data_IF_991367645678
#
_entry.id   IF_991367645678
#
_cell.length_a   1.000
_cell.length_b   1.000
_cell.length_c   1.000
_cell.angle_alpha   90.00
_cell.angle_beta   90.00
_cell.angle_gamma   90.00
#
_symmetry.space_group_name_H-M   'P 1'
#
loop_
_entity.id
_entity.type
_entity.pdbx_description
1 polymer ?
#
# COMPACT_ATOMS: atom_id res chain seq x y z
N UNK A 1 11.47 -24.21 -16.48
CA UNK A 1 11.76 -23.68 -15.48
C UNK A 1 12.64 -22.34 -15.99
N UNK A 2 12.25 -21.24 -16.47
CA UNK A 2 12.90 -19.96 -17.07
C UNK A 2 13.96 -19.66 -16.59
N UNK A 3 15.04 -19.49 -16.85
CA UNK A 3 16.32 -19.04 -16.83
C UNK A 3 16.33 -17.23 -16.83
N UNK A 4 16.27 -16.58 -15.72
CA UNK A 4 15.52 -15.36 -15.27
C UNK A 4 16.89 -14.07 -15.07
N UNK A 5 17.84 -14.71 -15.76
CA UNK A 5 19.25 -14.30 -16.05
C UNK A 5 19.06 -14.12 -17.85
N UNK A 6 18.01 -12.97 -18.19
CA UNK A 6 18.58 -11.98 -19.40
C UNK A 6 17.89 -10.89 -19.61
N UNK A 7 18.59 -10.05 -19.42
CA UNK A 7 18.07 -8.50 -20.02
C UNK A 7 16.93 -8.28 -19.20
N UNK A 8 18.03 -7.51 -17.87
CA UNK A 8 17.12 -6.54 -17.22
C UNK A 8 16.46 -5.24 -17.78
N UNK A 9 16.48 -4.86 -19.34
CA UNK A 9 16.98 -3.92 -19.79
C UNK A 9 15.29 -3.11 -20.99
N UNK A 10 14.44 -3.41 -20.29
CA UNK A 10 13.25 -2.81 -20.36
C UNK A 10 11.78 -3.48 -19.66
N UNK A 11 11.46 -2.39 -18.97
CA UNK A 11 10.16 -3.01 -18.14
C UNK A 11 9.25 -3.37 -18.90
N UNK A 12 8.60 -4.63 -19.01
CA UNK A 12 7.58 -4.38 -20.24
C UNK A 12 6.44 -5.60 -19.17
N UNK A 13 5.61 -4.96 -19.39
CA UNK A 13 4.10 -5.01 -18.28
C UNK A 13 3.54 -6.38 -19.21
N UNK A 14 3.51 -7.86 -18.18
CA UNK A 14 2.59 -8.78 -19.02
C UNK A 14 1.45 -8.58 -19.90
N UNK A 15 1.40 -9.54 -20.33
CA UNK A 15 -0.02 -8.95 -21.30
C UNK A 15 -1.45 -9.65 -20.71
N UNK A 16 -1.90 -8.38 -20.26
CA UNK A 16 -3.45 -8.37 -19.66
C UNK A 16 -3.94 -10.04 -19.88
N UNK A 17 -4.49 -10.26 -18.76
CA UNK A 17 -5.04 -11.95 -18.74
C UNK A 17 -6.79 -11.29 -19.24
N UNK A 18 -6.69 -12.14 -20.11
CA UNK A 18 -8.12 -11.68 -20.91
C UNK A 18 -9.70 -11.89 -19.90
N UNK A 19 -9.61 -12.61 -18.58
CA UNK A 19 -10.23 -13.47 -17.78
C UNK A 19 -10.55 -11.95 -16.96
N UNK A 20 -9.48 -10.90 -16.88
CA UNK A 20 -9.75 -9.71 -16.36
C UNK A 20 -10.97 -9.00 -16.93
N UNK A 21 -11.16 -8.93 -18.08
CA UNK A 21 -12.15 -7.97 -18.40
C UNK A 21 -13.95 -8.93 -17.76
N UNK A 22 -13.78 -9.95 -17.78
CA UNK A 22 -14.97 -10.99 -17.25
C UNK A 22 -15.19 -10.48 -16.13
N UNK A 23 -14.29 -10.56 -14.70
CA UNK A 23 -14.17 -9.97 -13.46
C UNK A 23 -14.59 -8.59 -13.36
N UNK A 24 -14.12 -7.95 -14.41
CA UNK A 24 -14.13 -6.64 -14.31
C UNK A 24 -15.52 -5.62 -14.18
N UNK A 25 -16.32 -6.23 -15.53
CA UNK A 25 -17.65 -5.96 -16.48
C UNK A 25 -18.23 -4.99 -15.65
N UNK A 26 -18.51 -5.26 -14.33
CA UNK A 26 -19.81 -4.24 -13.33
C UNK A 26 -18.98 -2.97 -12.80
N UNK A 27 -17.70 -3.18 -12.97
CA UNK A 27 -16.99 -1.78 -12.23
C UNK A 27 -16.99 -0.88 -13.17
N UNK A 28 -16.43 0.40 -12.86
CA UNK A 28 -16.53 1.70 -13.88
C UNK A 28 -15.48 1.07 -14.80
N UNK A 29 -15.27 1.40 -16.57
CA UNK A 29 -13.97 1.28 -16.92
C UNK A 29 -12.92 2.12 -16.79
N UNK A 30 -13.72 3.43 -16.77
CA UNK A 30 -12.24 4.44 -16.21
C UNK A 30 -11.93 4.25 -14.61
N UNK A 31 -12.07 3.05 -14.07
CA UNK A 31 -11.26 3.00 -13.00
C UNK A 31 -10.32 2.04 -13.25
N UNK A 32 -10.19 1.24 -14.27
CA UNK A 32 -10.06 -0.49 -14.52
C UNK A 32 -9.21 -0.30 -15.95
N UNK A 33 -8.35 0.45 -15.95
CA UNK A 33 -7.59 0.61 -17.28
C UNK A 33 -6.52 -0.19 -17.69
N UNK A 34 -5.92 -0.02 -18.79
CA UNK A 34 -4.67 -0.64 -19.20
C UNK A 34 -3.44 0.51 -18.38
N UNK A 35 -3.70 1.29 -18.14
CA UNK A 35 -2.63 2.15 -17.69
C UNK A 35 -2.69 1.79 -16.07
N UNK A 36 -3.67 1.49 -15.81
CA UNK A 36 -3.35 0.77 -14.08
C UNK A 36 -3.00 -0.54 -14.01
N UNK A 37 -3.49 -1.21 -14.81
CA UNK A 37 -2.77 -2.79 -15.07
C UNK A 37 -1.07 -2.86 -15.14
N UNK A 38 -0.47 -1.73 -16.01
CA UNK A 38 0.81 -1.42 -15.88
C UNK A 38 1.62 -0.88 -15.35
N UNK A 39 0.98 -0.21 -14.35
CA UNK A 39 1.20 0.41 -13.24
C UNK A 39 1.46 -0.64 -11.87
N UNK A 40 0.24 -1.03 -11.62
CA UNK A 40 0.33 -2.15 -10.61
C UNK A 40 1.54 -3.02 -10.83
N UNK A 41 1.71 -3.72 -12.39
CA UNK A 41 3.07 -4.95 -12.69
C UNK A 41 4.25 -3.86 -12.49
N UNK A 42 4.40 -2.55 -12.61
CA UNK A 42 5.66 -1.86 -11.94
C UNK A 42 5.76 -1.83 -11.06
N UNK A 43 4.72 -1.19 -10.11
CA UNK A 43 4.52 -1.57 -8.34
C UNK A 43 5.43 -2.62 -7.78
N UNK A 44 5.26 -3.63 -8.48
CA UNK A 44 5.77 -5.23 -8.33
C UNK A 44 6.76 -5.43 -8.15
N UNK A 45 7.20 -4.67 -9.60
CA UNK A 45 8.57 -4.42 -10.11
C UNK A 45 9.64 -3.93 -8.81
N UNK A 46 9.24 -2.93 -9.30
CA UNK A 46 9.43 -0.93 -8.33
C UNK A 46 10.28 -2.08 -6.98
N UNK A 47 9.46 -2.76 -6.29
CA UNK A 47 9.32 -3.10 -4.82
C UNK A 47 10.41 -4.75 -5.00
N UNK A 48 10.35 -5.18 -6.45
CA UNK A 48 11.58 -5.88 -5.93
C UNK A 48 12.68 -5.09 -6.38
N UNK A 49 13.37 -4.21 -7.03
CA UNK A 49 14.48 -3.52 -7.42
C UNK A 49 14.40 -2.32 -5.85
N UNK A 50 13.73 -2.30 -5.11
CA UNK A 50 13.71 -1.61 -3.54
C UNK A 50 14.46 -2.88 -3.01
N UNK A 51 14.28 -3.47 -2.94
CA UNK A 51 14.56 -5.15 -2.27
C UNK A 51 16.05 -4.90 -2.34
N UNK A 52 16.65 -5.54 -3.60
CA UNK A 52 17.52 -5.62 -4.42
C UNK A 52 18.44 -4.08 -3.55
N UNK A 53 18.24 -3.01 -3.55
CA UNK A 53 18.79 -1.63 -3.63
C UNK A 53 19.43 -1.76 -2.07
N UNK A 54 17.66 -1.89 -0.69
CA UNK A 54 17.85 -2.18 0.32
C UNK A 54 18.73 -3.40 0.81
N UNK A 55 19.34 -4.37 0.10
CA UNK A 55 20.02 -5.43 0.66
C UNK A 55 21.36 -4.50 0.49
N UNK A 56 22.12 -3.55 -0.56
CA UNK A 56 22.92 -3.63 -0.82
C UNK A 56 23.35 -2.48 0.37
N UNK A 57 22.30 -1.19 0.40
CA UNK A 57 22.28 -0.29 1.63
C UNK A 57 22.71 -0.74 3.25
N UNK A 58 22.23 -2.19 3.36
CA UNK A 58 21.70 -2.28 4.48
C UNK A 58 23.50 -3.54 4.68
N UNK A 59 23.98 -3.73 3.93
CA UNK A 59 25.42 -4.45 3.65
C UNK A 59 25.00 -5.85 3.87
N UNK A 60 23.86 -6.32 3.66
CA UNK A 60 23.24 -7.78 3.84
C UNK A 60 24.22 -8.66 3.14
N UNK A 61 24.19 -8.64 1.79
CA UNK A 61 24.97 -9.55 0.90
C UNK A 61 26.56 -9.99 1.47
N UNK A 62 27.19 -9.54 2.20
CA UNK A 62 28.15 -10.17 2.33
C UNK A 62 27.98 -11.01 3.49
N UNK A 63 27.11 -10.90 4.46
CA UNK A 63 26.64 -11.69 5.48
C UNK A 63 25.57 -13.15 4.92
N UNK A 64 25.49 -12.87 3.73
CA UNK A 64 24.75 -14.38 3.22
C UNK A 64 25.62 -15.44 2.33
N UNK A 65 27.30 -15.39 2.90
CA UNK A 65 27.71 -16.56 1.89
C UNK A 65 27.48 -17.62 2.84
N UNK A 66 26.61 -17.74 3.90
CA UNK A 66 26.38 -18.91 4.64
C UNK A 66 25.18 -19.21 5.21
N UNK A 67 24.49 -20.45 5.65
CA UNK A 67 22.95 -20.11 6.25
C UNK A 67 23.18 -18.98 7.31
N UNK A 68 21.98 -18.39 7.13
CA UNK A 68 21.60 -17.40 8.06
C UNK A 68 19.91 -16.90 8.43
N UNK A 69 19.51 -16.75 9.56
CA UNK A 69 18.36 -16.45 10.14
C UNK A 69 18.02 -15.02 9.89
N UNK A 70 17.47 -14.43 9.78
CA UNK A 70 16.75 -13.30 9.82
C UNK A 70 17.51 -12.73 11.50
N UNK A 71 17.06 -13.38 12.51
CA UNK A 71 17.92 -12.94 13.87
C UNK A 71 19.10 -12.76 13.70
N UNK A 72 20.24 -14.09 13.69
CA UNK A 72 21.24 -14.27 12.94
C UNK A 72 21.98 -12.76 12.30
N UNK A 73 21.36 -12.63 11.20
CA UNK A 73 21.75 -11.46 10.26
C UNK A 73 21.71 -9.99 11.21
N UNK A 74 20.60 -10.00 11.92
CA UNK A 74 20.48 -8.80 12.37
C UNK A 74 21.48 -8.99 13.65
N UNK A 75 21.69 -9.81 14.24
CA UNK A 75 23.19 -9.81 15.06
C UNK A 75 24.57 -9.54 14.46
N UNK A 76 24.37 -10.00 13.33
CA UNK A 76 25.82 -9.62 12.76
C UNK A 76 26.26 -8.27 12.15
N UNK A 77 24.79 -7.86 11.63
CA UNK A 77 24.69 -6.44 11.14
C UNK A 77 24.84 -5.85 12.26
N UNK A 78 24.32 -6.05 13.46
CA UNK A 78 24.58 -4.92 14.57
C UNK A 78 23.12 -4.30 14.60
N UNK A 79 22.20 -4.51 14.46
CA UNK A 79 20.88 -4.35 13.62
C UNK A 79 19.63 -4.62 15.27
N UNK A 80 19.14 -3.65 15.61
CA UNK A 80 18.04 -3.92 16.61
C UNK A 80 17.17 -5.13 16.42
N UNK A 81 17.26 -6.01 17.51
CA UNK A 81 16.80 -7.01 17.65
C UNK A 81 15.48 -7.34 16.44
N UNK A 82 14.46 -6.39 16.54
CA UNK A 82 12.88 -6.02 16.12
C UNK A 82 12.40 -5.70 14.76
N UNK A 83 14.21 -5.46 14.39
CA UNK A 83 14.08 -4.91 12.92
C UNK A 83 14.03 -6.59 12.01
N UNK A 84 14.19 -7.65 12.72
CA UNK A 84 14.42 -9.00 12.31
C UNK A 84 12.96 -9.55 11.68
N UNK A 85 12.02 -8.73 12.14
CA UNK A 85 10.68 -9.36 11.25
C UNK A 85 10.55 -8.28 9.81
N UNK A 86 11.19 -6.71 10.08
CA UNK A 86 11.55 -6.55 8.19
C UNK A 86 12.27 -7.15 7.29
N UNK A 87 13.34 -7.68 7.95
CA UNK A 87 14.49 -7.96 7.37
C UNK A 87 14.23 -9.33 6.47
N UNK A 88 13.24 -9.99 7.51
CA UNK A 88 12.86 -11.68 6.86
C UNK A 88 11.75 -10.75 5.35
N UNK A 89 10.82 -10.02 5.68
CA UNK A 89 10.24 -9.47 4.42
C UNK A 89 11.04 -9.07 2.98
N UNK A 90 12.35 -8.77 3.57
CA UNK A 90 13.37 -8.34 2.50
C UNK A 90 13.66 -9.61 1.78
N UNK A 91 14.42 -10.38 2.91
CA UNK A 91 14.91 -11.92 2.27
C UNK A 91 13.57 -12.76 1.42
N UNK A 92 12.79 -12.82 1.52
CA UNK A 92 11.49 -13.37 1.11
C UNK A 92 11.75 -12.89 -0.62
N UNK A 93 11.16 -10.90 -0.66
CA UNK A 93 11.84 -10.76 -1.82
C UNK A 93 12.66 -11.04 -2.17
N UNK A 94 13.62 -11.11 -2.00
CA UNK A 94 14.99 -11.54 -2.31
C UNK A 94 14.92 -13.14 -3.07
N UNK A 95 13.98 -13.78 -2.41
CA UNK A 95 14.42 -15.16 -3.05
C UNK A 95 13.27 -15.22 -3.86
N UNK A 96 12.24 -14.75 -4.27
CA UNK A 96 11.28 -14.33 -5.17
C UNK A 96 12.26 -14.36 -6.45
N UNK A 97 13.73 -13.42 -6.46
CA UNK A 97 14.77 -12.83 -7.54
C UNK A 97 15.31 -14.07 -7.72
N UNK A 98 15.32 -15.20 -7.15
CA UNK A 98 16.20 -16.29 -7.37
C UNK A 98 18.06 -16.09 -6.85
N UNK A 99 18.08 -14.70 -6.00
CA UNK A 99 19.61 -14.75 -6.21
C UNK A 99 19.99 -15.06 -4.59
N UNK A 100 18.79 -15.34 -3.63
CA UNK A 100 18.75 -15.94 -1.91
C UNK A 100 18.21 -17.37 -2.53
N UNK A 101 18.45 -18.07 -2.10
CA UNK A 101 17.67 -19.73 -1.70
C UNK A 101 17.56 -19.29 -0.22
N UNK A 102 16.36 -20.04 0.09
CA UNK A 102 16.01 -20.38 1.55
C UNK A 102 15.75 -21.97 2.13
N UNK A 103 15.99 -22.02 3.25
CA UNK A 103 15.57 -23.47 3.32
C UNK A 103 14.38 -23.24 4.98
N UNK A 104 14.54 -24.05 5.40
CA UNK A 104 13.52 -24.27 6.52
C UNK A 104 13.51 -25.88 7.28
N UNK A 105 14.45 -25.37 8.96
CA UNK A 105 14.19 -26.28 9.83
C UNK A 105 13.55 -26.37 10.97
N UNK A 106 12.16 -26.60 11.09
CA UNK A 106 11.01 -26.25 11.67
C UNK A 106 10.58 -25.31 11.24
N UNK A 107 10.50 -24.32 12.17
CA UNK A 107 9.95 -23.16 12.14
C UNK A 107 10.91 -22.13 11.75
N UNK A 108 11.87 -22.27 11.56
CA UNK A 108 13.04 -21.38 11.57
C UNK A 108 13.55 -21.30 10.17
N UNK A 109 13.58 -20.03 9.22
CA UNK A 109 14.05 -20.01 8.17
C UNK A 109 15.39 -19.03 8.34
N UNK A 110 16.42 -20.15 7.30
CA UNK A 110 17.73 -19.30 7.11
C UNK A 110 17.79 -19.05 5.34
N UNK A 111 18.53 -18.15 4.83
CA UNK A 111 18.68 -17.80 4.11
C UNK A 111 20.53 -18.18 3.15
N UNK A 112 20.42 -18.16 2.30
CA UNK A 112 22.04 -18.14 1.88
C UNK A 112 21.61 -17.52 0.58
N UNK A 113 22.72 -17.05 -0.20
CA UNK A 113 23.28 -16.22 -1.28
C UNK A 113 23.48 -17.52 -2.28
N UNK A 114 22.71 -17.42 -3.53
CA UNK A 114 22.61 -18.13 -4.46
C UNK A 114 23.64 -17.14 -5.77
N UNK A 115 23.67 -16.24 -5.87
CA UNK A 115 23.37 -15.51 -6.95
C UNK A 115 23.69 -13.85 -6.37
N UNK A 116 24.65 -13.63 -6.70
CA UNK A 116 25.39 -11.84 -6.58
C UNK A 116 23.73 -11.19 -6.87
N UNK A 117 23.13 -9.91 -6.27
CA UNK A 117 22.12 -9.63 -6.87
C UNK A 117 22.52 -8.70 -7.76
N UNK A 118 21.74 -8.05 -8.85
CA UNK A 118 21.96 -6.75 -9.52
C UNK A 118 22.23 -5.76 -9.38
N UNK A 119 22.62 -4.38 -9.93
CA UNK A 119 22.38 -3.22 -9.71
C UNK A 119 21.73 -2.74 -9.97
N UNK A 120 20.41 -1.85 -8.96
CA UNK A 120 19.05 -1.67 -8.92
C UNK A 120 19.08 -0.61 -10.02
N UNK A 121 17.87 -0.63 -10.76
CA UNK A 121 17.13 0.41 -11.85
C UNK A 121 16.03 1.08 -11.27
N UNK A 122 16.38 2.03 -10.09
CA UNK A 122 15.13 2.62 -9.41
C UNK A 122 15.00 3.78 -10.39
N UNK A 123 15.69 4.36 -10.86
CA UNK A 123 15.18 5.81 -11.45
C UNK A 123 14.80 5.62 -12.77
N UNK A 124 15.62 4.42 -13.43
CA UNK A 124 14.44 4.37 -15.03
C UNK A 124 13.52 3.62 -14.56
N UNK A 125 13.25 2.48 -13.43
CA UNK A 125 11.58 2.38 -13.46
C UNK A 125 10.77 3.95 -13.03
N UNK A 126 11.28 4.50 -12.25
CA UNK A 126 10.26 5.76 -11.87
C UNK A 126 10.35 6.66 -12.84
N UNK A 127 11.14 6.25 -13.99
CA UNK A 127 10.79 7.24 -15.13
C UNK A 127 9.86 6.41 -16.01
N UNK A 128 9.86 5.21 -16.20
CA UNK A 128 8.47 4.22 -16.60
C UNK A 128 7.34 4.55 -16.17
N UNK A 129 6.98 4.83 -15.02
CA UNK A 129 6.15 4.59 -14.10
C UNK A 129 5.66 5.76 -14.87
N UNK A 130 6.23 7.21 -14.26
CA UNK A 130 6.10 8.17 -14.56
C UNK A 130 5.18 8.68 -16.48
N UNK A 131 5.77 7.93 -17.09
CA UNK A 131 5.33 7.74 -18.44
C UNK A 131 3.99 6.81 -18.63
N UNK A 132 3.55 5.75 -17.74
CA UNK A 132 2.62 5.04 -17.84
C UNK A 132 1.39 6.09 -17.30
N UNK A 133 1.79 6.79 -16.01
CA UNK A 133 0.73 7.77 -15.16
C UNK A 133 1.55 8.72 -14.82
N UNK A 134 1.10 9.61 -14.72
CA UNK A 134 2.14 10.72 -13.60
C UNK A 134 1.53 10.59 -12.40
N UNK A 135 0.59 9.88 -12.54
CA UNK A 135 -0.27 9.66 -10.49
C UNK A 135 0.57 8.80 -9.75
N UNK A 136 1.10 8.03 -11.07
CA UNK A 136 2.17 6.71 -10.00
C UNK A 136 3.23 7.69 -9.19
N UNK A 137 3.65 8.93 -9.15
CA UNK A 137 4.21 9.46 -8.55
C UNK A 137 4.31 9.76 -6.98
N UNK A 138 2.74 9.86 -6.47
CA UNK A 138 2.67 9.40 -4.74
C UNK A 138 2.85 8.18 -4.36
N UNK A 139 2.86 7.12 -5.31
CA UNK A 139 3.19 5.65 -4.96
C UNK A 139 4.77 5.60 -4.38
N UNK A 140 5.71 5.91 -5.61
CA UNK A 140 6.66 6.21 -5.75
C UNK A 140 7.44 7.08 -4.90
N UNK A 141 7.20 8.13 -4.54
CA UNK A 141 7.64 9.08 -3.44
C UNK A 141 7.33 8.35 -2.04
N UNK A 142 6.38 7.54 -1.83
CA UNK A 142 6.44 7.44 -0.36
C UNK A 142 7.36 6.04 -0.07
N UNK A 143 7.02 4.99 -1.56
CA UNK A 143 7.90 3.86 -1.36
C UNK A 143 10.08 4.25 -1.20
N UNK A 144 9.73 5.37 -2.15
CA UNK A 144 11.30 5.99 -1.68
C UNK A 144 11.63 6.65 -0.69
N UNK A 145 10.81 6.95 -0.10
CA UNK A 145 10.87 7.63 1.30
C UNK A 145 11.35 6.49 2.65
N UNK A 146 10.02 5.53 2.43
CA UNK A 146 10.01 4.59 3.50
C UNK A 146 11.37 3.91 3.02
N UNK A 147 11.90 3.26 1.98
CA UNK A 147 12.91 2.70 1.97
C UNK A 147 14.21 3.25 2.65
N UNK A 148 14.22 4.83 2.04
CA UNK A 148 15.22 5.93 2.85
C UNK A 148 15.26 5.91 4.39
N UNK A 149 14.14 5.17 4.81
CA UNK A 149 14.68 5.18 6.54
C UNK A 149 15.40 4.22 6.81
N UNK A 150 14.93 3.25 6.17
CA UNK A 150 15.38 1.49 6.66
C UNK A 150 16.77 1.54 7.42
N UNK A 151 17.89 2.29 6.80
CA UNK A 151 19.37 2.15 7.49
C UNK A 151 19.29 2.86 8.81
N UNK A 152 18.54 3.67 8.99
CA UNK A 152 18.15 4.67 10.49
C UNK A 152 17.08 3.61 11.37
N UNK A 153 16.12 2.97 10.87
CA UNK A 153 15.39 2.06 11.65
C UNK A 153 16.24 0.55 11.98
N UNK A 154 17.07 -0.13 11.22
CA UNK A 154 17.92 -1.49 11.07
C UNK A 154 18.73 -0.89 12.43
N UNK A 155 19.43 0.19 12.58
CA UNK A 155 20.30 0.54 13.90
C UNK A 155 19.73 1.10 14.88
N UNK A 156 18.68 1.30 15.17
CA UNK A 156 17.82 1.90 16.13
C UNK A 156 17.58 2.94 16.40
N UNK A 157 18.43 3.98 15.22
CA UNK A 157 18.31 5.40 15.49
C UNK A 157 17.08 6.02 15.54
N UNK A 158 15.86 5.80 14.71
CA UNK A 158 14.64 6.20 14.78
C UNK A 158 14.38 5.39 14.76
N UNK A 159 12.57 5.89 14.96
CA UNK A 159 11.13 4.66 14.79
C UNK A 159 11.05 5.10 13.32
N UNK A 160 10.09 3.76 12.86
CA UNK A 160 9.39 4.18 11.41
C UNK A 160 8.25 4.90 11.44
N UNK A 161 7.58 4.81 12.57
CA UNK A 161 6.20 5.49 12.70
C UNK A 161 7.00 7.31 12.71
N UNK A 162 7.94 7.66 13.60
CA UNK A 162 8.03 8.74 13.56
C UNK A 162 8.83 9.61 11.94
N UNK A 163 9.13 8.52 11.60
CA UNK A 163 9.59 8.44 10.10
C UNK A 163 8.42 9.07 8.88
N UNK A 164 7.26 8.22 9.02
CA UNK A 164 6.76 8.33 8.49
C UNK A 164 5.44 8.81 8.58
N UNK A 165 5.05 9.78 10.07
CA UNK A 165 4.16 10.50 10.18
C UNK A 165 5.02 11.81 10.78
N UNK A 166 6.32 11.45 10.70
CA UNK A 166 7.09 13.15 10.22
C UNK A 166 6.45 13.90 10.01
N UNK A 167 6.97 15.26 9.55
CA UNK A 167 6.63 16.74 8.87
C UNK A 167 6.61 16.36 7.37
N UNK A 168 8.07 15.30 7.25
CA UNK A 168 8.37 14.77 5.53
C UNK A 168 7.08 14.02 5.12
N UNK A 169 6.87 13.12 5.90
CA UNK A 169 6.33 11.79 5.74
C UNK A 169 4.32 11.57 5.63
N UNK A 170 4.09 12.88 6.34
CA UNK A 170 2.52 13.18 6.03
C UNK A 170 2.16 13.51 4.77
N UNK A 171 2.54 14.34 4.10
CA UNK A 171 2.50 14.81 2.86
C UNK A 171 2.59 13.66 1.78
N UNK A 172 3.46 12.83 1.62
CA UNK A 172 3.56 11.44 1.13
C UNK A 172 2.51 10.63 1.17
N UNK A 173 2.02 10.10 2.93
CA UNK A 173 1.43 9.41 3.15
C UNK A 173 -0.16 10.19 2.63
N UNK A 174 -0.33 11.32 2.75
CA UNK A 174 -1.85 11.81 1.84
C UNK A 174 -2.07 11.74 0.37
N UNK A 175 -0.96 11.71 0.10
CA UNK A 175 -0.64 11.58 -1.59
C UNK A 175 -1.07 10.13 -2.12
N UNK A 176 -0.40 9.52 -1.25
CA UNK A 176 -0.64 8.23 -1.51
C UNK A 176 -2.21 8.18 -0.83
N UNK A 177 -2.65 7.99 -0.57
CA UNK A 177 -4.08 7.60 0.54
C UNK A 177 -5.01 8.59 -0.74
N UNK A 178 -5.06 9.23 -1.49
CA UNK A 178 -5.68 10.24 -2.35
C UNK A 178 -6.34 9.45 -3.29
N UNK A 179 -7.86 9.76 -4.32
CA UNK A 179 -8.41 9.19 -4.92
C UNK A 179 -7.62 9.71 -6.19
N UNK A 180 -6.55 10.47 -5.90
CA UNK A 180 -5.49 10.90 -7.69
C UNK A 180 -4.57 10.26 -7.47
N UNK A 181 -4.46 9.03 -6.58
CA UNK A 181 -3.23 8.02 -7.04
C UNK A 181 -3.77 6.70 -7.65
N UNK A 182 -3.87 6.62 -8.72
CA UNK A 182 -4.68 5.63 -9.43
C UNK A 182 -4.61 4.06 -8.93
N UNK A 183 -3.19 3.51 -9.03
CA UNK A 183 -2.87 2.14 -8.04
C UNK A 183 -3.65 1.69 -6.50
N UNK A 184 -3.73 3.36 -5.99
CA UNK A 184 -4.78 3.29 -4.51
C UNK A 184 -5.80 2.95 -4.53
N UNK A 185 -6.25 4.11 -5.61
CA UNK A 185 -8.03 5.20 -5.73
C UNK A 185 -8.78 3.28 -6.05
N UNK A 186 -8.16 2.54 -6.78
CA UNK A 186 -8.92 1.02 -7.24
C UNK A 186 -9.22 0.46 -5.77
N UNK A 187 -8.85 0.28 -4.66
CA UNK A 187 -9.40 -0.17 -3.66
C UNK A 187 -11.16 0.72 -2.97
N UNK A 188 -10.64 1.97 -2.99
CA UNK A 188 -12.05 2.55 -3.06
C UNK A 188 -13.12 2.33 -3.64
N UNK A 189 -12.86 2.27 -4.84
CA UNK A 189 -13.65 2.72 -6.18
C UNK A 189 -14.15 1.23 -6.12
N UNK A 190 -13.87 -0.12 -5.71
CA UNK A 190 -13.94 -1.35 -5.50
C UNK A 190 -14.79 -1.51 -4.33
N UNK A 191 -14.48 -1.22 -2.89
CA UNK A 191 -15.76 -1.18 -1.85
C UNK A 191 -17.09 -0.54 -2.47
N UNK A 192 -17.09 1.05 -2.97
CA UNK A 192 -18.07 2.04 -3.35
C UNK A 192 -19.24 1.29 -4.66
N UNK A 193 -18.37 0.63 -5.18
CA UNK A 193 -19.51 -0.34 -6.46
C UNK A 193 -20.18 -1.37 -6.01
N UNK A 194 -18.94 -2.28 -4.94
CA UNK A 194 -19.87 -3.06 -4.51
C UNK A 194 -20.78 -3.00 -3.27
N UNK A 195 -20.81 -1.77 -2.18
CA UNK A 195 -21.41 -1.35 -1.50
C UNK A 195 -23.04 -0.66 -2.23
N UNK A 196 -22.69 0.23 -3.40
CA UNK A 196 -23.83 0.25 -3.94
C UNK A 196 -24.96 -0.79 -4.55
N UNK A 197 -24.02 -1.79 -5.25
CA UNK A 197 -24.63 -3.01 -5.98
C UNK A 197 -25.60 -3.79 -4.76
N UNK A 198 -24.97 -3.95 -3.01
CA UNK A 198 -25.64 -4.38 -2.45
C UNK A 198 -26.89 -3.94 -1.84
N UNK A 199 -26.84 -2.44 -1.92
CA UNK A 199 -27.73 -1.72 -0.98
C UNK A 199 -28.85 -0.79 -2.31
N UNK A 200 -28.99 -1.37 -3.50
CA UNK A 200 -29.71 -0.86 -4.31
C UNK A 200 -31.15 -1.20 -3.93
N UNK A 201 -31.26 -2.29 -3.16
CA UNK A 201 -32.75 -2.53 -2.91
C UNK A 201 -33.31 -1.65 -1.73
N UNK A 202 -32.44 -1.52 -0.82
CA UNK A 202 -32.86 -0.78 0.45
C UNK A 202 -33.17 0.24 0.24
N UNK A 203 -34.37 0.70 0.98
CA UNK A 203 -35.16 1.93 0.93
C UNK A 203 -34.04 3.58 1.86
N UNK A 204 -34.11 2.72 2.72
CA UNK A 204 -32.74 3.72 3.49
C UNK A 204 -31.46 2.84 4.24
N UNK A 205 -30.52 4.18 4.35
CA UNK A 205 -29.12 3.73 4.56
C UNK A 205 -28.86 4.25 5.84
N UNK A 206 -28.36 3.06 6.89
CA UNK A 206 -27.52 3.80 7.97
C UNK A 206 -26.36 3.32 7.85
N UNK A 207 -25.31 4.09 8.05
CA UNK A 207 -23.84 3.70 7.57
C UNK A 207 -22.70 4.26 8.01
N UNK A 208 -21.98 2.47 9.03
CA UNK A 208 -20.87 2.91 9.95
C UNK A 208 -19.85 2.83 8.71
N UNK A 209 -18.42 3.66 8.99
CA UNK A 209 -17.27 3.79 8.25
C UNK A 209 -16.43 3.73 9.35
N UNK A 210 -15.67 2.88 9.51
CA UNK A 210 -14.70 2.27 10.51
C UNK A 210 -13.11 2.49 9.60
N UNK A 211 -12.10 3.46 10.60
CA UNK A 211 -10.77 3.75 9.50
C UNK A 211 -10.68 4.44 8.39
N UNK A 212 -11.59 5.32 8.35
CA UNK A 212 -12.09 6.56 7.18
C UNK A 212 -10.92 7.15 6.41
N UNK A 213 -9.66 7.45 7.49
CA UNK A 213 -8.45 8.30 7.50
C UNK A 213 -8.49 9.61 6.81
N UNK A 214 -7.83 9.69 5.87
CA UNK A 214 -8.26 11.41 5.32
C UNK A 214 -9.83 11.38 4.46
N UNK A 215 -10.16 10.49 4.63
CA UNK A 215 -11.79 10.33 4.12
C UNK A 215 -11.64 10.21 2.45
N UNK A 216 -11.00 9.92 1.98
CA UNK A 216 -10.83 9.60 0.16
C UNK A 216 -11.83 8.22 -0.50
N UNK A 217 -11.85 7.03 0.66
CA UNK A 217 -12.71 5.88 0.58
C UNK A 217 -14.12 7.02 0.71
N UNK A 218 -14.84 7.46 1.84
CA UNK A 218 -15.58 7.87 2.25
C UNK A 218 -16.16 8.85 0.67
N UNK A 219 -15.38 9.93 0.28
CA UNK A 219 -15.33 10.66 -1.25
C UNK A 219 -16.18 10.08 -1.81
N UNK A 220 -15.07 8.44 -2.26
CA UNK A 220 -15.71 7.74 -3.73
C UNK A 220 -17.09 7.06 -3.14
N UNK A 221 -17.17 6.65 -1.90
CA UNK A 221 -18.40 6.10 -1.69
C UNK A 221 -19.90 7.12 -2.05
N UNK A 222 -19.84 8.44 -1.55
CA UNK A 222 -20.79 9.68 -1.80
C UNK A 222 -20.72 9.71 -3.43
N UNK A 223 -19.55 9.67 -3.82
CA UNK A 223 -19.24 10.27 -5.28
C UNK A 223 -20.19 9.25 -6.23
N UNK A 224 -19.93 7.89 -5.74
CA UNK A 224 -21.05 6.72 -6.44
C UNK A 224 -22.33 6.05 -6.24
N UNK A 225 -22.68 6.65 -4.39
CA UNK A 225 -24.04 6.43 -4.43
C UNK A 225 -24.83 7.90 -5.11
N UNK A 226 -24.23 8.56 -5.55
CA UNK A 226 -24.85 9.83 -6.36
C UNK A 226 -25.33 9.65 -7.48
N UNK A 227 -23.97 9.04 -8.28
CA UNK A 227 -24.07 8.16 -9.25
C UNK A 227 -25.09 7.36 -9.65
N UNK A 228 -25.68 6.48 -8.21
CA UNK A 228 -26.67 5.52 -8.32
C UNK A 228 -27.54 5.73 -7.57
N UNK A 229 -28.19 7.32 -7.61
CA UNK A 229 -29.17 7.82 -6.88
C UNK A 229 -29.70 7.20 -5.13
N UNK A 230 -28.33 7.22 -4.40
CA UNK A 230 -28.47 6.27 -3.17
C UNK A 230 -28.55 7.71 -1.93
N UNK A 231 -28.25 8.29 -2.43
CA UNK A 231 -27.81 9.59 -1.41
C UNK A 231 -28.68 10.07 -0.54
N UNK A 232 -29.99 10.32 -1.67
CA UNK A 232 -31.34 10.74 -0.59
C UNK A 232 -31.84 9.56 0.44
N UNK A 233 -31.02 8.18 0.09
CA UNK A 233 -31.48 7.00 0.81
C UNK A 233 -30.47 7.01 2.31
N UNK A 234 -29.39 8.34 2.46
CA UNK A 234 -28.64 8.01 3.22
C UNK A 234 -29.57 9.08 4.65
N UNK A 235 -29.83 7.64 5.82
CA UNK A 235 -30.34 8.74 7.23
C UNK A 235 -29.75 9.28 7.70
N UNK A 236 -28.04 8.39 8.16
CA UNK A 236 -27.00 8.67 8.88
C UNK A 236 -25.85 7.81 8.28
N UNK A 237 -24.71 8.87 8.68
CA UNK A 237 -23.51 8.28 8.18
C UNK A 237 -22.23 8.40 8.88
N UNK A 238 -22.17 7.45 9.85
CA UNK A 238 -21.06 7.87 10.91
C UNK A 238 -19.75 7.48 10.25
N UNK A 239 -18.73 8.38 10.29
CA UNK A 239 -17.54 8.34 9.84
C UNK A 239 -16.37 8.40 10.76
N UNK A 240 -15.89 7.25 11.00
CA UNK A 240 -14.70 6.98 12.54
C UNK A 240 -13.35 6.81 11.88
N UNK A 241 -12.77 7.53 12.53
CA UNK A 241 -11.13 7.58 12.42
C UNK A 241 -10.64 8.10 13.84
N UNK A 242 -9.35 7.08 14.23
CA UNK A 242 -9.13 7.58 15.81
C UNK A 242 -8.17 8.34 15.53
N UNK A 243 -7.49 8.83 14.78
CA UNK A 243 -6.64 10.26 14.78
C UNK A 243 -7.06 11.53 14.19
N UNK A 244 -7.35 11.75 15.18
CA UNK A 244 -7.79 13.03 15.07
C UNK A 244 -7.43 14.16 14.52
N UNK A 245 -6.07 14.43 13.53
CA UNK A 245 -5.49 14.75 12.32
C UNK A 245 -6.27 14.43 10.90
N UNK A 246 -6.53 13.19 10.82
CA UNK A 246 -7.15 12.55 9.72
C UNK A 246 -8.70 12.76 9.66
N UNK A 247 -9.23 12.66 10.56
CA UNK A 247 -10.53 13.07 11.08
C UNK A 247 -10.76 14.58 10.83
N UNK A 248 -9.99 15.46 11.17
CA UNK A 248 -10.68 16.86 10.93
C UNK A 248 -10.36 16.96 9.41
N UNK A 249 -9.72 16.91 8.42
CA UNK A 249 -8.96 16.67 7.61
C UNK A 249 -9.81 16.32 6.79
N UNK A 250 -11.09 14.95 6.66
CA UNK A 250 -11.46 14.39 6.51
C UNK A 250 -13.45 15.05 6.46
N UNK A 251 -13.21 15.84 7.74
CA UNK A 251 -14.48 16.51 7.99
C UNK A 251 -14.90 17.52 6.89
N UNK A 252 -13.56 18.50 6.92
CA UNK A 252 -13.48 19.82 6.25
C UNK A 252 -13.98 19.32 5.04
N UNK A 253 -13.26 18.80 4.27
CA UNK A 253 -13.94 18.46 3.01
C UNK A 253 -14.98 17.47 2.76
N UNK A 254 -15.64 16.99 3.08
CA UNK A 254 -16.54 15.84 3.20
C UNK A 254 -17.89 17.08 3.17
N UNK A 255 -17.75 17.41 4.50
CA UNK A 255 -18.74 18.87 4.98
C UNK A 255 -19.03 19.70 4.12
N UNK A 256 -18.01 20.04 2.91
CA UNK A 256 -17.53 21.16 1.93
C UNK A 256 -18.17 20.47 0.90
N UNK A 257 -17.74 19.30 0.58
CA UNK A 257 -18.20 18.50 -0.69
C UNK A 257 -19.87 18.49 -0.68
N UNK A 258 -20.46 18.03 0.08
CA UNK A 258 -21.73 17.18 0.96
C UNK A 258 -22.40 17.82 1.83
N UNK A 259 -22.79 19.32 1.85
CA UNK A 259 -23.37 19.69 3.21
C UNK A 259 -24.49 19.65 3.41
N UNK A 260 -25.50 19.08 2.74
CA UNK A 260 -26.56 18.24 3.19
C UNK A 260 -26.40 16.91 3.74
N UNK A 261 -25.33 16.16 3.12
CA UNK A 261 -25.48 15.12 4.25
C UNK A 261 -25.78 14.96 5.60
N UNK A 262 -26.26 13.81 6.30
CA UNK A 262 -25.90 13.40 7.77
C UNK A 262 -25.24 12.64 7.68
N UNK A 263 -23.92 13.38 7.75
CA UNK A 263 -22.62 12.84 8.08
C UNK A 263 -22.22 13.08 9.59
N UNK A 264 -22.26 12.32 10.04
CA UNK A 264 -21.18 12.23 12.11
C UNK A 264 -19.98 11.44 11.84
N UNK A 265 -19.01 12.63 12.77
CA UNK A 265 -17.93 11.94 12.66
C UNK A 265 -17.43 11.64 14.48
N UNK A 266 -17.08 10.50 14.76
CA UNK A 266 -16.65 9.97 16.18
C UNK A 266 -14.99 9.87 15.73
N UNK A 267 -14.36 9.47 17.08
CA UNK A 267 -13.11 8.60 16.84
C UNK A 267 -13.66 7.30 17.44
N UNK A 268 -12.99 6.05 16.85
CA UNK A 268 -13.22 4.72 16.91
C UNK A 268 -12.09 3.57 16.82
N UNK A 269 -11.86 3.55 18.32
CA UNK A 269 -10.58 2.34 18.39
C UNK A 269 -11.08 0.91 18.63
N UNK A 270 -10.91 -0.02 17.24
CA UNK A 270 -11.25 -1.19 16.90
C UNK A 270 -11.19 -2.05 17.84
N UNK A 271 -9.84 -1.74 18.60
CA UNK A 271 -9.18 -3.04 19.59
C UNK A 271 -9.80 -2.02 21.45
N UNK A 272 -10.89 -1.43 21.38
CA UNK A 272 -11.91 -1.66 22.53
C UNK A 272 -13.21 -1.85 22.33
N UNK A 273 -13.59 -2.06 23.28
CA UNK A 273 -14.94 -2.69 22.91
C UNK A 273 -16.11 -1.07 22.80
N UNK A 274 -17.19 -1.32 21.31
CA UNK A 274 -17.69 -0.56 21.00
C UNK A 274 -19.20 0.64 21.46
N UNK A 275 -19.39 -0.30 22.21
CA UNK A 275 -20.09 -0.18 23.31
C UNK A 275 -19.83 1.30 24.56
N UNK A 276 -18.54 1.38 24.95
CA UNK A 276 -18.06 1.77 25.57
C UNK A 276 -17.19 3.06 24.71
N UNK A 277 -17.43 3.46 23.22
CA UNK A 277 -17.10 4.18 22.64
C UNK A 277 -18.66 4.75 21.68
N UNK A 278 -19.58 4.42 22.17
CA UNK A 278 -20.97 5.48 22.06
C UNK A 278 -21.32 4.57 20.38
N UNK A 279 -21.10 3.35 20.01
CA UNK A 279 -21.86 2.58 18.44
C UNK A 279 -22.36 1.38 19.16
N UNK A 280 -23.48 1.49 19.12
CA UNK A 280 -24.70 0.59 19.12
C UNK A 280 -25.19 -0.08 18.33
#
# INVERSE_FOLDING_TARGET
MKTLISDASAFEAPALDPRLANWLKDYPPEVFTERLYQSIELMERYSIELAVDLSHRLNMIGQLSKWQSADELCRALSFQPRFSFTLAWLLERLVETGCVMVRCDGDVRSYRLRHAPWQPQLERLRAVGLEIDPGNAATLDLLDHAAGLYPAIARGKQLGDQGLFGPRGIPLWLNYFDNRNLTYAVNNWTGAVLAADRLLSHPTLRILEVGAGAGSASETLLRWFDKCGLLSRIKSYLITEPSAFFRRRAQRELSRQYPNLPLKWAALDLNLPWAAQGVV
#
